data_IF_155144868206
#
_entry.id   IF_155144868206
#
_cell.length_a   1.000
_cell.length_b   1.000
_cell.length_c   1.000
_cell.angle_alpha   90.00
_cell.angle_beta   90.00
_cell.angle_gamma   90.00
#
_symmetry.space_group_name_H-M   'P 1'
#
loop_
_entity.id
_entity.type
_entity.pdbx_description
1 polymer ?
#
# COMPACT_ATOMS: atom_id res chain seq x y z
N UNK A 1 35.55 6.19 -16.61
CA UNK A 1 36.02 5.02 -15.55
C UNK A 1 36.44 4.36 -16.98
N UNK A 2 38.27 3.72 -16.97
CA UNK A 2 39.65 2.49 -17.68
C UNK A 2 38.90 1.71 -16.60
N UNK A 3 39.00 0.59 -17.34
CA UNK A 3 39.53 -1.07 -16.74
C UNK A 3 40.36 -1.32 -17.11
N UNK A 4 41.10 -2.29 -16.12
CA UNK A 4 42.62 -2.64 -16.73
C UNK A 4 43.07 -3.99 -16.39
N UNK A 5 43.27 -4.41 -17.18
CA UNK A 5 43.81 -5.91 -17.18
C UNK A 5 45.97 -6.33 -16.71
N UNK A 6 45.42 -7.14 -15.97
CA UNK A 6 47.18 -7.77 -15.74
C UNK A 6 47.64 -7.82 -17.57
N UNK A 7 48.84 -7.44 -17.77
CA UNK A 7 49.93 -7.74 -18.41
C UNK A 7 51.21 -7.93 -17.91
N UNK A 8 51.88 -8.55 -18.66
CA UNK A 8 52.99 -8.92 -18.77
C UNK A 8 53.88 -7.90 -17.44
N UNK A 9 54.19 -7.09 -17.76
CA UNK A 9 55.01 -6.07 -17.38
C UNK A 9 54.42 -4.52 -16.55
N UNK A 10 53.04 -4.55 -16.96
CA UNK A 10 52.12 -3.29 -16.63
C UNK A 10 50.86 -3.48 -16.78
N UNK A 11 49.96 -2.58 -15.90
CA UNK A 11 48.56 -3.26 -16.01
C UNK A 11 48.05 -2.27 -17.65
N UNK A 12 47.29 -2.65 -18.28
CA UNK A 12 47.02 -2.63 -19.61
C UNK A 12 45.36 -1.87 -19.84
N UNK A 13 44.59 -1.09 -20.33
CA UNK A 13 43.32 -0.61 -20.66
C UNK A 13 42.73 -1.55 -21.19
N UNK A 14 41.68 -2.10 -20.35
CA UNK A 14 40.80 -3.26 -21.32
C UNK A 14 39.80 -2.52 -22.58
N UNK A 15 40.39 -2.31 -23.78
CA UNK A 15 39.72 -1.85 -24.81
C UNK A 15 38.73 -2.26 -25.63
N UNK A 16 38.74 -4.35 -25.21
CA UNK A 16 37.72 -5.06 -25.97
C UNK A 16 36.20 -4.89 -24.91
N UNK A 17 35.31 -5.27 -26.16
CA UNK A 17 33.92 -5.66 -25.71
C UNK A 17 34.27 -6.76 -24.46
N UNK A 18 33.66 -6.81 -22.69
CA UNK A 18 33.70 -7.72 -22.02
C UNK A 18 32.55 -7.55 -21.36
N UNK A 19 32.11 -8.96 -20.70
CA UNK A 19 31.07 -9.19 -19.72
C UNK A 19 31.47 -9.07 -17.89
N UNK A 20 31.44 -8.08 -17.55
CA UNK A 20 31.61 -8.36 -15.99
C UNK A 20 30.82 -8.83 -15.54
N UNK A 21 30.89 -10.28 -14.83
CA UNK A 21 30.15 -10.74 -13.68
C UNK A 21 30.47 -10.51 -12.13
N UNK A 22 29.76 -9.58 -11.48
CA UNK A 22 29.88 -9.68 -10.28
C UNK A 22 28.95 -10.67 -9.43
N UNK A 23 29.57 -11.02 -8.00
CA UNK A 23 29.41 -11.61 -7.45
C UNK A 23 28.20 -11.18 -6.63
N UNK A 24 27.10 -10.34 -6.90
CA UNK A 24 26.18 -9.60 -6.57
C UNK A 24 24.81 -10.19 -7.18
N UNK A 25 24.19 -11.26 -6.59
CA UNK A 25 23.00 -11.37 -7.02
C UNK A 25 21.90 -11.03 -6.09
N UNK A 26 20.60 -10.47 -7.08
CA UNK A 26 19.84 -10.14 -6.13
C UNK A 26 18.30 -11.18 -5.48
N UNK A 27 18.77 -12.04 -6.35
CA UNK A 27 17.56 -13.54 -5.77
C UNK A 27 18.84 -15.19 -6.10
N UNK A 28 18.44 -15.73 -5.42
CA UNK A 28 19.17 -17.35 -5.62
C UNK A 28 17.84 -17.78 -5.03
N UNK A 29 17.35 -19.18 -5.90
CA UNK A 29 16.84 -20.21 -5.47
C UNK A 29 17.44 -21.25 -5.19
N UNK A 30 17.32 -21.68 -4.26
CA UNK A 30 18.46 -23.17 -3.69
C UNK A 30 17.22 -23.66 -2.99
N UNK A 31 17.23 -25.19 -3.66
CA UNK A 31 16.11 -26.21 -3.58
C UNK A 31 14.91 -25.67 -3.99
N UNK A 32 14.04 -25.77 -3.29
CA UNK A 32 12.63 -25.32 -3.31
C UNK A 32 12.30 -23.80 -2.45
N UNK A 33 13.61 -23.55 -1.82
CA UNK A 33 13.58 -22.18 -1.36
C UNK A 33 14.15 -20.69 -2.15
N UNK A 34 13.36 -19.65 -2.00
CA UNK A 34 13.73 -18.53 -2.62
C UNK A 34 14.32 -17.40 -2.06
N UNK A 35 15.32 -17.11 -1.69
CA UNK A 35 16.15 -16.61 -1.00
C UNK A 35 16.18 -14.74 -1.86
N UNK A 36 15.58 -13.57 -1.38
CA UNK A 36 15.22 -12.46 -2.17
C UNK A 36 15.99 -11.02 -1.68
N UNK A 37 17.34 -11.26 -2.25
CA UNK A 37 18.02 -10.21 -1.29
C UNK A 37 17.80 -8.38 -1.78
N UNK A 38 16.91 -8.29 -1.88
CA UNK A 38 16.31 -6.92 -2.81
C UNK A 38 15.26 -7.46 -3.31
N UNK A 39 13.93 -7.03 -2.71
CA UNK A 39 12.62 -7.38 -3.16
C UNK A 39 12.05 -5.87 -4.17
N UNK A 40 12.84 -4.85 -3.89
CA UNK A 40 12.86 -3.31 -4.05
C UNK A 40 13.77 -4.06 -6.44
N UNK A 41 14.48 -4.63 -6.28
CA UNK A 41 14.93 -4.69 -7.62
C UNK A 41 14.10 -5.91 -8.63
N UNK A 42 13.41 -6.78 -7.68
CA UNK A 42 12.35 -7.98 -8.32
C UNK A 42 11.39 -7.25 -8.41
N UNK A 43 10.67 -5.92 -7.86
CA UNK A 43 9.54 -5.30 -8.03
C UNK A 43 9.97 -4.68 -9.47
N UNK A 44 10.83 -4.05 -10.06
CA UNK A 44 11.63 -3.00 -10.70
C UNK A 44 11.78 -4.09 -12.01
N UNK A 45 12.16 -5.28 -12.17
CA UNK A 45 13.00 -6.75 -13.15
C UNK A 45 11.09 -7.04 -13.60
N UNK A 46 11.00 -7.17 -12.69
CA UNK A 46 9.51 -8.69 -12.80
C UNK A 46 8.03 -8.25 -12.90
N UNK A 47 7.80 -6.88 -13.56
CA UNK A 47 6.32 -6.05 -13.45
C UNK A 47 5.58 -6.19 -12.47
N UNK A 48 5.98 -6.29 -11.08
CA UNK A 48 5.12 -5.99 -9.89
C UNK A 48 4.35 -4.88 -10.09
N UNK A 49 4.72 -3.92 -10.29
CA UNK A 49 3.62 -2.53 -10.48
C UNK A 49 3.05 -2.43 -11.48
N UNK A 50 2.42 -3.56 -12.21
CA UNK A 50 1.63 -3.88 -12.97
C UNK A 50 0.61 -4.25 -12.63
N UNK A 51 1.22 -5.43 -11.63
CA UNK A 51 0.56 -6.47 -11.04
C UNK A 51 -0.28 -5.69 -9.49
N UNK A 52 0.34 -4.39 -8.72
CA UNK A 52 -0.21 -3.66 -8.02
C UNK A 52 -0.88 -3.02 -8.32
N UNK A 53 -0.97 -1.94 -9.27
CA UNK A 53 -1.33 -1.45 -10.20
C UNK A 53 -2.98 -1.83 -10.53
N UNK A 54 -3.07 -3.15 -10.97
CA UNK A 54 -3.97 -3.67 -11.71
C UNK A 54 -5.15 -4.40 -10.07
N UNK A 55 -4.40 -5.02 -8.99
CA UNK A 55 -5.02 -5.35 -7.80
C UNK A 55 -5.29 -3.87 -7.10
N UNK A 56 -4.75 -2.92 -7.57
CA UNK A 56 -5.39 -1.87 -6.43
C UNK A 56 -6.81 -1.47 -7.14
N UNK A 57 -6.85 -1.16 -8.52
CA UNK A 57 -8.05 -1.09 -9.21
C UNK A 57 -9.11 -2.04 -8.70
N UNK A 58 -8.93 -3.11 -8.14
CA UNK A 58 -10.12 -3.93 -7.66
C UNK A 58 -10.27 -3.41 -6.73
N UNK A 59 -9.74 -2.62 -5.67
CA UNK A 59 -9.53 -2.29 -4.29
C UNK A 59 -10.54 -0.99 -4.88
N UNK A 60 -10.46 -0.46 -5.88
CA UNK A 60 -11.06 1.39 -6.19
C UNK A 60 -12.58 0.51 -6.62
N UNK A 61 -12.56 -0.17 -7.32
CA UNK A 61 -13.60 -0.72 -7.82
C UNK A 61 -14.88 -1.07 -6.68
N UNK A 62 -13.76 -2.06 -5.65
CA UNK A 62 -14.61 -2.37 -4.34
C UNK A 62 -15.41 -1.20 -3.77
N UNK A 63 -14.59 0.10 -3.34
CA UNK A 63 -15.19 0.82 -2.85
C UNK A 63 -16.38 1.98 -3.92
N UNK A 64 -15.90 1.69 -4.93
CA UNK A 64 -16.86 2.61 -5.73
C UNK A 64 -18.62 1.30 -5.76
N UNK A 65 -18.17 0.38 -5.48
CA UNK A 65 -19.45 -0.63 -5.22
C UNK A 65 -20.34 -0.39 -4.15
N UNK A 66 -19.86 0.26 -3.05
CA UNK A 66 -20.56 0.69 -2.02
C UNK A 66 -20.84 2.19 -1.99
N UNK A 67 -20.27 3.09 -2.71
CA UNK A 67 -21.27 4.60 -2.98
C UNK A 67 -20.86 5.20 -1.79
N UNK A 68 -20.01 5.13 -1.10
CA UNK A 68 -19.95 6.04 0.07
C UNK A 68 -18.83 7.34 -0.47
N UNK A 69 -18.25 7.46 -1.24
CA UNK A 69 -17.49 8.67 -1.72
C UNK A 69 -18.13 8.97 -2.61
N UNK A 70 -18.21 10.92 -2.72
CA UNK A 70 -18.81 11.43 -3.90
C UNK A 70 -17.82 11.50 -5.02
N UNK A 71 -16.81 12.32 -5.12
CA UNK A 71 -15.85 11.62 -5.99
C UNK A 71 -14.28 10.90 -6.19
N UNK A 72 -14.99 9.32 -6.26
CA UNK A 72 -14.33 8.41 -6.48
C UNK A 72 -13.54 7.93 -7.61
N UNK A 73 -13.27 8.90 -8.53
CA UNK A 73 -12.12 9.28 -9.34
C UNK A 73 -10.97 9.48 -9.23
N UNK A 74 -10.87 10.28 -8.05
CA UNK A 74 -9.61 10.73 -7.56
C UNK A 74 -8.87 9.77 -6.56
N UNK A 75 -9.43 8.48 -6.58
CA UNK A 75 -8.51 7.16 -6.18
C UNK A 75 -8.03 6.71 -7.31
N UNK A 76 -8.33 7.02 -8.14
CA UNK A 76 -7.94 6.25 -9.43
C UNK A 76 -6.21 6.74 -9.62
N UNK A 77 -6.38 8.70 -9.50
CA UNK A 77 -4.79 8.85 -8.89
C UNK A 77 -4.01 8.32 -8.24
N UNK A 78 -4.64 7.02 -7.36
CA UNK A 78 -3.51 7.18 -6.37
C UNK A 78 -2.83 5.92 -6.99
N UNK A 79 -3.57 5.22 -8.03
CA UNK A 79 -3.26 3.93 -8.71
C UNK A 79 -1.77 4.25 -9.27
N UNK A 80 -1.69 5.30 -9.58
CA UNK A 80 -0.07 5.59 -10.48
C UNK A 80 0.87 5.21 -10.02
N UNK A 81 0.83 5.38 -8.14
CA UNK A 81 1.96 5.43 -7.69
C UNK A 81 1.71 4.74 -6.46
N UNK A 82 3.42 3.83 -7.19
CA UNK A 82 3.16 1.97 -6.31
C UNK A 82 2.76 2.02 -4.67
N UNK A 83 3.42 3.22 -4.18
CA UNK A 83 3.58 3.29 -2.79
C UNK A 83 1.70 3.31 -2.24
N UNK A 84 0.83 3.95 -2.47
CA UNK A 84 -0.47 4.49 -2.31
C UNK A 84 -1.35 3.36 -2.95
N UNK A 85 -0.62 2.50 -4.21
CA UNK A 85 -1.57 1.44 -4.87
C UNK A 85 -1.36 0.28 -3.90
N UNK A 86 -0.57 -0.14 -3.08
CA UNK A 86 0.00 -1.24 -2.36
C UNK A 86 -1.29 -1.03 -1.04
N UNK A 87 -1.70 -0.11 -0.58
CA UNK A 87 -2.68 0.35 0.30
C UNK A 87 -3.83 0.21 -0.32
N UNK A 88 -4.67 0.38 -1.17
CA UNK A 88 -5.66 0.32 -1.90
C UNK A 88 -5.38 -1.66 -2.62
N UNK A 89 -4.61 -2.61 -2.38
CA UNK A 89 -4.03 -3.51 -2.73
C UNK A 89 -4.77 -4.55 -1.48
N UNK A 90 -4.71 -3.64 -0.31
CA UNK A 90 -4.86 -4.38 1.03
C UNK A 90 -6.62 -3.95 1.33
N UNK A 91 -7.07 -2.94 0.62
CA UNK A 91 -8.33 -2.69 0.74
C UNK A 91 -9.53 -4.16 0.06
N UNK A 92 -8.51 -4.19 -0.58
CA UNK A 92 -9.72 -5.25 -1.56
C UNK A 92 -10.08 -6.77 -0.89
N UNK A 93 -8.45 -6.98 -0.13
CA UNK A 93 -8.54 -8.10 0.43
C UNK A 93 -8.75 -8.55 1.66
N UNK A 94 -8.44 -7.55 2.40
CA UNK A 94 -8.44 -7.66 4.11
C UNK A 94 -9.22 -6.15 4.74
N UNK A 95 -9.67 -5.51 4.08
CA UNK A 95 -10.71 -4.30 4.65
C UNK A 95 -11.95 -5.12 5.47
N UNK A 96 -11.54 -5.10 6.45
CA UNK A 96 -12.67 -5.70 7.76
C UNK A 96 -14.24 -4.60 7.32
N UNK A 97 -13.90 -3.73 7.16
CA UNK A 97 -15.04 -2.38 6.64
C UNK A 97 -16.34 -3.03 5.71
N UNK A 98 -14.96 -3.57 4.79
CA UNK A 98 -15.69 -3.66 3.10
C UNK A 98 -16.39 -5.34 3.80
N UNK A 99 -15.77 -6.19 4.15
CA UNK A 99 -16.02 -7.63 4.55
C UNK A 99 -17.40 -7.72 5.44
N UNK A 100 -17.08 -7.08 6.29
CA UNK A 100 -18.24 -6.78 7.25
C UNK A 100 -19.79 -6.04 6.70
N UNK A 101 -19.47 -5.54 5.58
CA UNK A 101 -20.60 -4.57 4.77
C UNK A 101 -20.97 -3.48 6.04
N UNK A 102 -20.27 -2.83 6.69
CA UNK A 102 -20.97 -2.04 7.57
C UNK A 102 -21.28 -0.58 6.68
N UNK A 103 -22.91 -0.53 7.52
CA UNK A 103 -23.50 0.70 6.76
C UNK A 103 -22.94 1.96 6.47
N UNK A 104 -22.75 3.09 5.63
CA UNK A 104 -22.41 3.82 5.11
C UNK A 104 -22.41 4.94 6.28
N UNK A 105 -23.99 5.01 6.53
CA UNK A 105 -24.24 5.93 7.91
C UNK A 105 -23.62 5.90 8.64
N UNK A 106 -22.70 4.96 9.55
CA UNK A 106 -22.69 4.69 10.45
C UNK A 106 -21.17 5.09 10.14
N UNK A 107 -20.40 4.55 9.21
CA UNK A 107 -19.17 4.76 8.79
C UNK A 107 -18.56 6.78 8.80
N UNK A 108 -19.99 7.27 8.02
CA UNK A 108 -19.94 8.39 8.43
C UNK A 108 -19.87 9.01 9.81
N UNK A 109 -20.87 8.56 10.75
CA UNK A 109 -21.46 8.93 11.98
C UNK A 109 -19.52 8.66 12.59
N UNK A 110 -19.20 7.52 12.43
CA UNK A 110 -18.13 7.52 12.72
C UNK A 110 -16.86 8.71 12.43
N UNK A 111 -16.95 8.72 11.09
CA UNK A 111 -15.74 10.35 10.85
C UNK A 111 -16.18 11.47 11.56
N UNK A 112 -17.45 11.50 11.85
CA UNK A 112 -17.85 12.93 12.56
C UNK A 112 -17.22 12.99 13.79
N UNK A 113 -17.41 11.91 14.29
CA UNK A 113 -16.99 11.66 16.11
C UNK A 113 -15.73 11.17 16.15
N UNK A 114 -14.62 10.67 15.86
CA UNK A 114 -13.74 9.81 16.13
C UNK A 114 -12.30 11.43 16.14
N UNK A 115 -11.35 11.63 16.85
CA UNK A 115 -10.89 12.78 16.89
C UNK A 115 -9.88 12.92 16.11
N UNK A 116 -9.09 11.51 15.41
CA UNK A 116 -8.40 12.07 14.12
C UNK A 116 -8.91 12.31 13.22
N UNK A 117 -10.47 11.86 12.76
CA UNK A 117 -10.84 11.80 11.84
C UNK A 117 -11.59 13.19 12.08
N UNK A 118 -12.66 13.58 13.01
CA UNK A 118 -13.23 14.91 12.80
C UNK A 118 -11.88 16.59 11.94
N UNK A 119 -13.03 16.98 11.31
CA UNK A 119 -12.70 18.43 10.71
C UNK A 119 -11.18 18.13 9.66
N UNK A 120 -11.11 16.83 9.85
CA UNK A 120 -9.85 16.14 8.33
C UNK A 120 -10.96 15.23 7.39
N UNK A 121 -11.50 14.86 7.16
CA UNK A 121 -12.40 14.09 6.31
C UNK A 121 -13.66 14.90 5.97
N UNK A 122 -14.06 15.19 4.79
CA UNK A 122 -14.78 16.65 4.16
C UNK A 122 -16.33 15.61 3.61
N UNK A 123 -17.53 15.91 3.63
CA UNK A 123 -18.64 15.40 3.25
C UNK A 123 -19.10 16.25 2.13
N UNK A 124 -19.88 15.46 1.29
CA UNK A 124 -21.05 16.61 0.50
C UNK A 124 -21.82 17.13 1.23
N UNK A 125 -22.65 18.02 0.49
CA UNK A 125 -23.77 18.73 0.87
C UNK A 125 -24.74 18.52 1.59
N UNK A 126 -25.35 17.01 1.47
CA UNK A 126 -25.95 15.91 2.17
C UNK A 126 -25.51 15.23 3.07
N UNK A 127 -24.58 15.43 2.86
CA UNK A 127 -23.65 15.00 4.41
C UNK A 127 -23.49 13.37 4.31
N UNK A 128 -24.16 12.42 3.22
CA UNK A 128 -24.33 11.21 2.78
C UNK A 128 -23.05 10.70 2.30
N UNK A 129 -21.88 11.12 1.88
CA UNK A 129 -21.06 10.93 1.58
C UNK A 129 -19.44 11.89 1.67
N UNK A 130 -18.45 10.96 1.53
CA UNK A 130 -17.25 11.47 2.00
C UNK A 130 -16.41 11.84 0.14
N UNK A 131 -15.72 13.53 0.64
CA UNK A 131 -15.56 14.12 -0.22
C UNK A 131 -13.64 13.47 0.08
N UNK A 132 -12.87 13.40 -1.32
CA UNK A 132 -11.44 12.71 -1.36
C UNK A 132 -10.42 13.83 -1.84
N UNK A 133 -10.77 15.14 -1.61
CA UNK A 133 -10.00 16.08 -2.72
C UNK A 133 -8.56 16.37 -2.06
N UNK A 134 -7.95 16.39 -0.56
CA UNK A 134 -6.78 16.01 -0.28
C UNK A 134 -5.88 14.72 -0.20
N UNK A 135 -4.45 15.09 0.18
CA UNK A 135 -3.66 13.50 0.78
C UNK A 135 -3.91 13.19 1.53
N UNK A 136 -4.76 13.83 2.44
CA UNK A 136 -4.73 13.34 4.40
C UNK A 136 -5.94 13.09 4.24
N UNK A 137 -7.06 13.27 3.76
CA UNK A 137 -7.88 12.45 3.43
C UNK A 137 -8.07 11.16 2.62
N UNK A 138 -7.68 11.57 1.32
CA UNK A 138 -7.69 9.72 0.67
C UNK A 138 -6.76 9.22 1.96
N UNK A 139 -5.70 9.50 2.53
CA UNK A 139 -4.65 8.54 3.76
C UNK A 139 -5.16 8.27 4.45
N UNK A 140 -6.27 9.14 5.15
CA UNK A 140 -7.15 9.00 6.34
C UNK A 140 -8.46 7.71 6.39
N UNK A 141 -8.83 7.99 4.65
CA UNK A 141 -10.11 6.85 4.13
C UNK A 141 -9.59 5.54 3.93
N UNK A 142 -7.93 5.72 3.44
CA UNK A 142 -7.90 3.81 3.25
C UNK A 142 -7.56 3.64 4.64
N UNK A 143 -6.94 4.31 5.68
CA UNK A 143 -7.01 3.79 7.21
C UNK A 143 -8.27 2.90 7.76
N UNK A 144 -9.06 4.13 7.45
CA UNK A 144 -10.67 3.85 7.90
C UNK A 144 -10.79 2.80 7.52
N UNK A 145 -10.75 2.15 6.01
CA UNK A 145 -11.26 0.79 5.57
C UNK A 145 -10.48 -0.36 5.99
N UNK A 146 -9.11 -0.11 6.42
CA UNK A 146 -8.31 -0.89 7.29
C UNK A 146 -8.96 -1.09 8.47
N UNK A 147 -9.68 -0.25 9.22
CA UNK A 147 -10.24 0.04 10.62
C UNK A 147 -9.34 0.26 11.28
N UNK A 148 -7.80 0.90 10.90
CA UNK A 148 -6.81 1.38 12.07
C UNK A 148 -7.17 2.38 13.15
N UNK A 149 -8.51 3.06 13.51
CA UNK A 149 -8.98 4.06 13.91
C UNK A 149 -9.44 3.17 15.10
N UNK A 150 -8.91 3.40 16.29
CA UNK A 150 -9.22 1.85 17.69
C UNK A 150 -9.83 2.86 18.90
N UNK A 151 -10.67 2.47 20.09
CA UNK A 151 -11.01 3.40 20.47
C UNK A 151 -10.81 1.73 22.16
N UNK A 152 -9.46 1.95 23.29
CA UNK A 152 -9.87 1.45 24.31
C UNK A 152 -11.27 1.36 25.02
N UNK A 153 -11.86 0.23 25.34
CA UNK A 153 -13.15 0.06 26.43
C UNK A 153 -12.52 0.00 27.49
N UNK A 154 -11.13 0.20 27.86
CA UNK A 154 -11.11 0.13 29.80
C UNK A 154 -11.11 1.84 29.83
N UNK A 155 -10.15 2.43 28.88
CA UNK A 155 -9.45 3.68 29.25
C UNK A 155 -10.38 5.26 28.38
N UNK A 156 -11.22 4.15 27.28
CA UNK A 156 -11.70 5.51 26.50
C UNK A 156 -10.83 5.72 25.51
N UNK A 157 -9.84 5.93 25.31
CA UNK A 157 -8.61 6.22 24.74
C UNK A 157 -8.88 5.94 23.47
N UNK A 158 -8.28 7.12 22.30
CA UNK A 158 -8.03 6.72 20.81
C UNK A 158 -6.67 6.18 20.33
N UNK A 159 -7.31 5.40 19.36
CA UNK A 159 -5.55 5.17 18.99
C UNK A 159 -5.31 4.75 17.30
N UNK A 160 -4.27 4.60 17.10
CA UNK A 160 -4.09 4.26 15.31
C UNK A 160 -3.26 3.20 15.53
N UNK A 161 -3.54 1.72 15.05
CA UNK A 161 -2.71 0.44 14.65
C UNK A 161 -2.70 0.51 13.37
N UNK A 162 -0.71 -0.21 12.79
CA UNK A 162 -0.53 -0.38 12.08
C UNK A 162 -1.01 -1.69 11.08
N UNK A 163 -0.77 -2.50 12.88
CA UNK A 163 -0.81 -3.96 12.74
C UNK A 163 -1.64 -4.50 13.56
N UNK A 164 -2.40 -5.33 13.00
CA UNK A 164 -3.12 -6.17 14.17
C UNK A 164 -3.71 -7.18 14.78
N UNK A 165 -3.11 -8.15 15.54
CA UNK A 165 -3.52 -9.76 15.74
C UNK A 165 -4.80 -9.44 16.38
N UNK A 166 -5.29 -10.92 15.34
CA UNK A 166 -6.65 -10.76 16.91
C UNK A 166 -6.56 -11.33 18.04
N UNK A 167 -6.91 -10.78 19.33
CA UNK A 167 -7.03 -11.52 20.60
C UNK A 167 -7.90 -13.15 20.49
N UNK A 168 -7.08 -13.66 20.05
CA UNK A 168 -7.56 -15.06 20.41
C UNK A 168 -8.05 -15.70 21.72
N UNK A 169 -9.10 -16.30 22.03
CA UNK A 169 -8.74 -16.66 23.00
C UNK A 169 -8.28 -17.86 22.89
N UNK A 170 -7.04 -17.86 23.50
CA UNK A 170 -6.61 -19.43 23.58
C UNK A 170 -7.45 -20.57 24.28
N UNK A 171 -8.03 -21.33 23.10
CA UNK A 171 -9.09 -22.59 23.42
C UNK A 171 -8.15 -23.53 24.03
#
# INVERSE_FOLDING_TARGET
SFFLKKSSQRFEELKEEFFRISPNFHLLQIDNSLLVLSLDTLEKLFGFQEVIKKEAKVGVEAIEAISLVENPETLHELIDNVTTARKLTKVAKASPVLKLGIENAKIIEFCKSFPRLKGKIRFNADGDKIQLDTKVSKTLFIQLLMDDFLTSELTEFHYTSLAKDVAVEET
#
